data_IF_832329436087
#
_entry.id   IF_832329436087
#
_cell.length_a   1.000
_cell.length_b   1.000
_cell.length_c   1.000
_cell.angle_alpha   90.00
_cell.angle_beta   90.00
_cell.angle_gamma   90.00
#
_symmetry.space_group_name_H-M   'P 1'
#
loop_
_entity.id
_entity.type
_entity.pdbx_description
1 polymer ?
#
# COMPACT_ATOMS: atom_id res chain seq x y z
N UNK A 1 -19.58 18.41 2.97
CA UNK A 1 -18.22 18.53 3.62
C UNK A 1 -17.62 17.42 4.79
N UNK A 2 -18.33 17.24 5.68
CA UNK A 2 -18.12 16.28 7.25
C UNK A 2 -17.34 15.13 6.85
N UNK A 3 -18.44 14.06 5.70
CA UNK A 3 -17.73 12.60 5.50
C UNK A 3 -16.30 13.02 4.37
N UNK A 4 -16.08 14.01 3.76
CA UNK A 4 -14.92 13.85 3.02
C UNK A 4 -13.50 14.49 3.92
N UNK A 5 -13.99 15.04 4.58
CA UNK A 5 -12.83 15.21 5.58
C UNK A 5 -12.98 14.01 7.02
N UNK A 6 -13.36 13.26 7.25
CA UNK A 6 -13.31 11.93 7.68
C UNK A 6 -12.85 10.71 7.03
N UNK A 7 -12.91 10.80 5.49
CA UNK A 7 -12.29 10.31 4.64
C UNK A 7 -11.13 10.66 4.43
N UNK A 8 -10.58 11.78 4.53
CA UNK A 8 -9.06 12.18 4.18
C UNK A 8 -8.18 12.08 5.63
N UNK A 9 -8.54 12.16 7.02
CA UNK A 9 -7.86 11.93 7.83
C UNK A 9 -7.63 10.47 7.79
N UNK A 10 -8.78 9.31 7.49
CA UNK A 10 -8.27 7.81 7.58
C UNK A 10 -7.45 7.29 6.49
N UNK A 11 -7.26 8.06 5.48
CA UNK A 11 -6.33 7.89 4.01
C UNK A 11 -4.91 8.20 5.06
N UNK A 12 -4.96 10.01 5.61
CA UNK A 12 -3.56 9.82 5.95
C UNK A 12 -3.12 9.08 7.36
N UNK A 13 -3.73 8.57 8.59
CA UNK A 13 -3.42 8.27 9.42
C UNK A 13 -3.05 7.00 8.84
N UNK A 14 -3.69 6.41 8.28
CA UNK A 14 -3.64 4.93 7.73
C UNK A 14 -2.25 4.75 7.02
N UNK A 15 -1.92 5.75 6.45
CA UNK A 15 -1.24 5.94 5.49
C UNK A 15 0.38 6.06 6.39
N UNK A 16 -0.03 6.54 7.54
CA UNK A 16 1.63 7.33 8.16
C UNK A 16 1.74 5.82 8.75
N UNK A 17 0.53 5.20 9.42
CA UNK A 17 0.97 4.47 10.29
C UNK A 17 1.48 3.23 9.41
N UNK A 18 1.16 2.86 8.37
CA UNK A 18 1.73 1.74 7.36
C UNK A 18 3.03 2.23 7.12
N UNK A 19 3.52 3.64 6.56
CA UNK A 19 5.01 3.49 6.32
C UNK A 19 5.73 3.59 7.62
N UNK A 20 5.19 4.15 8.72
CA UNK A 20 6.30 4.03 9.62
C UNK A 20 6.99 3.03 10.14
N UNK A 21 5.66 1.73 10.15
CA UNK A 21 6.17 0.35 10.36
C UNK A 21 7.27 -0.21 9.46
N UNK A 22 7.19 0.21 8.35
CA UNK A 22 7.83 -0.06 7.23
C UNK A 22 9.91 0.51 7.13
N UNK A 23 10.49 0.18 7.85
CA UNK A 23 11.68 1.41 8.70
C UNK A 23 12.91 0.48 8.20
N UNK A 24 12.91 0.40 6.37
CA UNK A 24 14.31 0.10 5.78
C UNK A 24 14.98 1.62 4.94
N UNK A 25 14.17 2.45 4.85
CA UNK A 25 15.07 3.20 4.39
C UNK A 25 13.86 5.19 4.25
N UNK A 26 14.63 6.04 4.27
CA UNK A 26 13.34 7.21 4.12
C UNK A 26 12.57 7.17 2.95
N UNK A 27 13.06 6.64 1.81
CA UNK A 27 12.56 6.66 0.39
C UNK A 27 11.35 5.37 0.49
N UNK A 28 11.77 4.30 1.45
CA UNK A 28 10.82 3.15 1.44
C UNK A 28 9.93 3.48 2.15
N UNK A 29 10.13 4.22 3.87
CA UNK A 29 8.93 5.01 4.33
C UNK A 29 7.83 5.64 3.61
N UNK A 30 8.48 6.24 2.27
CA UNK A 30 7.80 7.47 2.16
C UNK A 30 6.74 6.97 0.83
N UNK A 31 7.41 5.67 0.16
CA UNK A 31 6.58 5.08 -0.69
C UNK A 31 5.29 4.75 -0.03
N UNK A 32 6.01 3.32 1.24
CA UNK A 32 5.28 2.61 1.98
C UNK A 32 3.92 3.89 2.31
N UNK A 33 4.18 5.48 2.58
CA UNK A 33 3.45 6.02 3.44
C UNK A 33 1.86 5.94 1.85
N UNK A 34 2.24 5.90 0.58
CA UNK A 34 1.06 6.09 -0.21
C UNK A 34 0.87 5.21 -0.33
N UNK A 35 1.10 3.65 -0.23
CA UNK A 35 0.73 2.68 -0.51
C UNK A 35 -0.04 2.48 0.72
N UNK A 36 0.53 2.43 2.12
CA UNK A 36 -0.88 2.32 2.74
C UNK A 36 -1.84 3.20 2.43
N UNK A 37 -1.90 4.48 2.45
CA UNK A 37 -3.04 5.64 1.96
C UNK A 37 -3.63 4.77 0.68
N UNK A 38 -3.28 4.08 0.11
CA UNK A 38 -4.12 3.64 -1.25
C UNK A 38 -4.92 2.35 -0.76
N UNK A 39 -4.21 1.45 -0.05
CA UNK A 39 -4.77 0.29 0.86
C UNK A 39 -5.95 0.70 1.50
N UNK A 40 -5.70 1.74 2.85
CA UNK A 40 -7.14 2.28 3.11
C UNK A 40 -8.02 2.90 2.35
N UNK A 41 -7.58 2.97 0.62
CA UNK A 41 -8.76 3.79 0.37
C UNK A 41 -9.48 2.58 -0.49
N UNK A 42 -8.61 1.52 -0.73
CA UNK A 42 -9.61 0.18 -1.17
C UNK A 42 -10.54 -0.15 -0.72
N UNK A 43 -9.92 -0.41 1.25
CA UNK A 43 -10.68 -0.45 2.25
C UNK A 43 -11.84 -0.34 2.12
N UNK A 44 -11.99 1.59 2.62
CA UNK A 44 -13.66 2.18 2.48
C UNK A 44 -13.93 2.23 1.18
N UNK A 45 -13.39 1.77 0.01
CA UNK A 45 -14.23 1.37 -1.13
C UNK A 45 -15.61 0.18 -1.05
N UNK A 46 -14.41 -0.80 -0.34
CA UNK A 46 -14.57 -1.95 -0.69
C UNK A 46 -15.58 -1.80 1.11
N UNK A 47 -16.13 -1.15 1.87
CA UNK A 47 -16.36 -1.34 3.12
C UNK A 47 -18.11 -2.12 2.70
N UNK A 48 -18.90 -2.12 2.32
CA UNK A 48 -20.04 -2.90 2.12
C UNK A 48 -19.48 -4.20 0.97
N UNK A 49 -18.38 -4.42 0.89
CA UNK A 49 -18.09 -5.78 0.32
C UNK A 49 -16.51 -6.45 0.24
N UNK A 50 -16.51 -7.13 1.78
CA UNK A 50 -15.56 -7.45 2.11
C UNK A 50 -14.43 -6.66 2.60
N UNK A 51 -14.01 -5.49 3.14
CA UNK A 51 -13.23 -4.63 3.16
C UNK A 51 -11.11 -5.21 3.59
N UNK A 52 -11.79 -6.21 4.37
CA UNK A 52 -10.77 -6.53 5.13
C UNK A 52 -9.99 -7.46 4.03
N UNK A 53 -10.40 -8.72 3.54
CA UNK A 53 -10.40 -9.44 2.30
C UNK A 53 -9.56 -8.82 1.38
N UNK A 54 -10.07 -7.88 0.56
CA UNK A 54 -9.83 -6.89 -0.73
C UNK A 54 -8.58 -6.73 -0.24
N UNK A 55 -8.28 -5.88 1.09
CA UNK A 55 -7.18 -5.14 1.23
C UNK A 55 -5.91 -6.73 1.22
N UNK A 56 -6.28 -7.68 2.13
CA UNK A 56 -4.97 -8.76 2.21
C UNK A 56 -4.76 -9.26 1.08
N UNK A 57 -5.79 -9.60 -0.01
CA UNK A 57 -5.53 -9.75 -1.53
C UNK A 57 -4.35 -8.74 -1.97
N UNK A 58 -5.16 -7.48 -2.06
CA UNK A 58 -4.10 -6.98 -2.62
C UNK A 58 -2.79 -6.66 -2.11
N UNK A 59 -2.98 -6.50 -0.79
CA UNK A 59 -1.26 -6.48 -0.35
C UNK A 59 -0.46 -7.41 -0.38
N UNK A 60 -0.67 -8.77 0.05
CA UNK A 60 -0.18 -10.16 -0.82
C UNK A 60 0.09 -10.39 -1.96
N UNK A 61 -0.60 -9.54 -3.08
CA UNK A 61 -0.21 -9.50 -4.41
C UNK A 61 0.96 -8.49 -4.73
N UNK A 62 1.23 -7.53 -3.81
CA UNK A 62 2.20 -6.40 -3.81
C UNK A 62 3.43 -6.93 -3.49
N UNK A 63 3.24 -7.90 -2.36
CA UNK A 63 4.91 -8.60 -1.73
C UNK A 63 4.86 -9.96 -2.75
N UNK A 64 4.14 -10.41 -3.31
CA UNK A 64 4.37 -10.86 -4.15
C UNK A 64 4.71 -10.90 -5.53
N UNK A 65 4.97 -9.66 -5.50
CA UNK A 65 5.44 -9.02 -7.12
C UNK A 65 7.01 -8.58 -6.45
N UNK A 66 6.85 -8.02 -5.41
CA UNK A 66 8.34 -7.18 -5.18
C UNK A 66 9.08 -8.80 -5.10
N UNK A 67 8.62 -9.80 -4.37
CA UNK A 67 9.63 -10.85 -4.20
C UNK A 67 9.54 -11.71 -5.78
N UNK A 68 9.16 -12.10 -6.45
CA UNK A 68 9.38 -12.70 -7.75
C UNK A 68 9.29 -11.85 -8.60
N UNK A 69 8.87 -10.80 -9.06
CA UNK A 69 8.73 -10.07 -10.24
C UNK A 69 10.04 -8.88 -10.16
N UNK A 70 10.18 -8.19 -9.36
CA UNK A 70 11.03 -7.45 -9.21
C UNK A 70 12.45 -7.24 -9.42
N UNK A 71 13.02 -9.06 -8.75
CA UNK A 71 14.46 -9.15 -8.86
C UNK A 71 14.82 -9.84 -9.82
N UNK A 72 12.99 -10.85 -10.76
CA UNK A 72 13.43 -10.93 -12.22
C UNK A 72 13.91 -10.01 -13.24
N UNK A 73 13.03 -9.10 -13.14
CA UNK A 73 13.65 -7.94 -14.05
C UNK A 73 14.56 -7.11 -13.99
N UNK A 74 15.32 -7.07 -12.42
CA UNK A 74 16.24 -6.75 -12.60
C UNK A 74 17.39 -7.81 -13.35
N UNK A 75 17.59 -8.87 -12.88
CA UNK A 75 18.59 -9.84 -13.44
C UNK A 75 18.25 -9.41 -15.41
N UNK A 76 17.67 -9.53 -15.75
CA UNK A 76 16.93 -9.26 -17.50
C UNK A 76 17.37 -7.93 -17.45
N UNK A 77 17.42 -6.95 -17.43
CA UNK A 77 17.53 -5.47 -17.72
C UNK A 77 19.17 -5.65 -17.09
N UNK A 78 19.90 -5.84 -16.48
CA UNK A 78 21.22 -5.98 -15.39
C UNK A 78 21.91 -6.78 -16.91
N UNK A 79 21.74 -7.74 -17.54
CA UNK A 79 22.20 -8.61 -18.29
C UNK A 79 22.11 -8.46 -19.67
N UNK A 80 21.35 -7.65 -20.30
CA UNK A 80 21.29 -6.43 -21.19
C UNK A 80 22.38 -5.07 -21.38
#
# INVERSE_FOLDING_TARGET
MAKTTKVFNCLFWGGLIFGLIHFYSLSYVIYNFFVGALLMFAYIVRINKSPYWTVVVLHGLMNLFSIFIDPVEKIIFNMM
#
